data_IF_881997037246
#
_entry.id   IF_881997037246
#
_cell.length_a   1.000
_cell.length_b   1.000
_cell.length_c   1.000
_cell.angle_alpha   90.00
_cell.angle_beta   90.00
_cell.angle_gamma   90.00
#
_symmetry.space_group_name_H-M   'P 1'
#
loop_
_entity.id
_entity.type
_entity.pdbx_description
1 polymer ?
#
# COMPACT_ATOMS: atom_id res chain seq x y z
N UNK A 1 76.72 23.61 -4.65
CA UNK A 1 76.72 22.45 -4.44
C UNK A 1 75.90 21.80 -3.57
N UNK A 2 74.99 20.72 -4.27
CA UNK A 2 74.07 19.50 -4.16
C UNK A 2 72.95 19.38 -3.21
N UNK A 3 71.68 19.12 -3.49
CA UNK A 3 71.11 18.47 -4.18
C UNK A 3 70.22 18.83 -4.73
N UNK A 4 69.25 19.07 -5.50
CA UNK A 4 67.64 18.73 -5.83
C UNK A 4 67.05 17.54 -5.90
N UNK A 5 66.32 17.70 -5.09
CA UNK A 5 65.18 16.82 -5.45
C UNK A 5 63.44 17.05 -5.16
N UNK A 6 62.45 17.08 -6.05
CA UNK A 6 61.47 17.76 -6.39
C UNK A 6 60.80 16.55 -6.00
N UNK A 7 59.91 16.47 -4.90
CA UNK A 7 58.78 15.61 -4.52
C UNK A 7 57.39 16.22 -4.84
N UNK A 8 57.47 15.85 -6.07
CA UNK A 8 56.05 16.46 -7.13
C UNK A 8 54.73 15.90 -5.99
N UNK A 9 53.96 15.95 -5.03
CA UNK A 9 52.92 15.62 -3.97
C UNK A 9 51.94 15.30 -5.03
N UNK A 10 52.01 14.60 -6.08
CA UNK A 10 50.13 14.70 -6.69
C UNK A 10 49.20 13.90 -6.52
N UNK A 11 48.43 14.42 -5.78
CA UNK A 11 47.29 14.29 -4.96
C UNK A 11 46.10 14.25 -5.79
N UNK A 12 46.13 12.62 -6.19
CA UNK A 12 44.77 12.48 -6.69
C UNK A 12 43.74 12.10 -6.14
N UNK A 13 42.92 12.98 -6.59
CA UNK A 13 41.69 13.33 -6.14
C UNK A 13 40.58 12.50 -6.68
N UNK A 14 40.51 11.35 -6.30
CA UNK A 14 40.02 10.31 -6.49
C UNK A 14 37.99 11.01 -6.50
N UNK A 15 37.36 11.71 -6.99
CA UNK A 15 36.19 12.26 -7.10
C UNK A 15 35.28 11.20 -7.25
N UNK A 16 35.20 10.26 -6.18
CA UNK A 16 33.65 9.49 -5.96
C UNK A 16 32.40 10.19 -6.57
N UNK A 17 32.21 10.27 -7.90
CA UNK A 17 31.00 10.60 -8.47
C UNK A 17 29.96 9.26 -8.23
N UNK A 18 29.38 9.73 -6.63
CA UNK A 18 27.60 8.65 -6.57
C UNK A 18 27.20 9.08 -7.49
N UNK A 19 27.17 8.40 -9.16
CA UNK A 19 25.98 8.67 -9.45
C UNK A 19 24.30 8.65 -8.71
N UNK A 20 23.90 9.56 -8.36
CA UNK A 20 22.54 9.72 -7.93
C UNK A 20 22.15 9.53 -9.00
N UNK A 21 21.57 8.03 -9.27
CA UNK A 21 20.72 7.93 -10.51
C UNK A 21 19.27 8.71 -10.03
N UNK A 22 19.45 9.71 -11.20
CA UNK A 22 17.97 10.49 -10.76
C UNK A 22 17.04 9.70 -10.98
N UNK A 23 16.66 9.15 -9.83
CA UNK A 23 15.07 8.95 -9.90
C UNK A 23 13.84 9.42 -10.87
N UNK A 24 13.32 9.29 -11.58
CA UNK A 24 12.32 10.25 -12.30
C UNK A 24 11.41 9.82 -11.58
N UNK A 25 10.35 10.57 -10.84
CA UNK A 25 9.16 10.23 -10.10
C UNK A 25 8.31 9.93 -10.83
N UNK A 26 8.26 10.03 -12.19
CA UNK A 26 7.04 9.84 -12.47
C UNK A 26 7.03 8.63 -14.19
N UNK A 27 8.05 8.06 -14.29
CA UNK A 27 8.96 7.09 -14.84
C UNK A 27 8.18 6.12 -14.76
N UNK A 28 7.25 5.85 -16.16
CA UNK A 28 6.50 4.52 -16.09
C UNK A 28 4.97 4.96 -15.47
N UNK A 29 4.65 5.83 -14.76
CA UNK A 29 3.20 6.04 -14.39
C UNK A 29 2.01 6.29 -15.68
N UNK A 30 2.71 7.25 -16.88
CA UNK A 30 1.90 7.57 -17.78
C UNK A 30 0.97 6.19 -18.57
N UNK A 31 1.56 5.10 -18.07
CA UNK A 31 0.97 3.81 -18.52
C UNK A 31 0.00 3.23 -17.76
N UNK A 32 0.11 3.62 -16.20
CA UNK A 32 -1.32 3.66 -15.65
C UNK A 32 -2.71 4.00 -16.05
N UNK A 33 -3.50 2.67 -15.79
CA UNK A 33 -5.01 3.30 -16.26
C UNK A 33 -5.73 4.21 -15.50
N UNK A 34 -5.24 4.42 -14.71
CA UNK A 34 -5.36 5.90 -13.76
C UNK A 34 -4.28 6.33 -13.01
N UNK A 35 -3.72 7.42 -13.80
CA UNK A 35 -2.52 8.15 -12.96
C UNK A 35 -2.14 8.12 -11.40
N UNK A 36 -3.10 8.82 -11.24
CA UNK A 36 -3.33 8.56 -9.20
C UNK A 36 -3.29 7.67 -8.40
N UNK A 37 -3.89 6.42 -9.39
CA UNK A 37 -3.75 5.12 -8.68
C UNK A 37 -2.89 4.37 -8.99
N UNK A 38 -2.06 3.09 -8.15
CA UNK A 38 -1.28 2.14 -8.50
C UNK A 38 -2.21 1.33 -8.98
N UNK A 39 -2.41 0.27 -9.58
CA UNK A 39 -3.22 -1.01 -9.49
C UNK A 39 -3.56 -2.00 -7.95
N UNK A 40 -2.39 -1.62 -7.39
CA UNK A 40 -2.67 -2.44 -5.57
C UNK A 40 -3.70 -1.17 -5.51
N UNK A 41 -3.70 -0.11 -5.44
CA UNK A 41 -5.13 0.80 -4.46
C UNK A 41 -6.20 0.70 -5.39
N UNK A 42 -6.01 0.76 -6.87
CA UNK A 42 -7.34 0.43 -7.73
C UNK A 42 -7.86 -1.33 -7.30
N UNK A 43 -7.22 -2.16 -6.50
CA UNK A 43 -7.42 -3.19 -6.34
C UNK A 43 -7.82 -3.09 -4.70
N UNK A 44 -7.26 -2.52 -3.97
CA UNK A 44 -7.36 -1.90 -2.13
C UNK A 44 -8.77 -1.98 -2.13
N UNK A 45 -9.49 -0.45 -3.04
CA UNK A 45 -10.81 0.12 -3.17
C UNK A 45 -11.38 -1.03 -3.46
N UNK A 46 -11.39 -1.42 -4.60
CA UNK A 46 -12.23 -2.34 -4.79
C UNK A 46 -12.51 -3.37 -4.19
N UNK A 47 -11.89 -3.74 -3.07
CA UNK A 47 -12.12 -4.76 -2.49
C UNK A 47 -12.72 -4.27 -0.96
N UNK A 48 -12.66 -3.15 -1.04
CA UNK A 48 -12.84 -2.24 0.65
C UNK A 48 -11.78 -2.36 1.38
N UNK A 49 -10.90 -2.75 0.99
CA UNK A 49 -9.51 -2.90 1.90
C UNK A 49 -8.86 -1.53 2.74
N UNK A 50 -8.74 -1.66 4.14
CA UNK A 50 -8.44 -0.48 4.72
C UNK A 50 -7.52 0.26 4.41
N UNK A 51 -6.17 0.46 3.80
CA UNK A 51 -5.56 1.40 3.25
C UNK A 51 -5.09 2.41 3.87
N UNK A 52 -4.79 1.83 5.70
CA UNK A 52 -5.01 2.88 6.72
C UNK A 52 -6.04 4.09 7.22
N UNK A 53 -6.68 3.77 6.06
CA UNK A 53 -7.90 4.81 6.65
C UNK A 53 -8.30 4.98 7.79
N UNK A 54 -8.53 3.91 8.73
CA UNK A 54 -8.93 3.50 10.58
C UNK A 54 -7.43 3.90 11.59
N UNK A 55 -6.15 4.61 10.75
CA UNK A 55 -5.32 4.75 11.77
C UNK A 55 -5.39 5.25 12.59
N UNK A 56 -6.24 6.21 12.59
CA UNK A 56 -6.51 7.69 13.88
C UNK A 56 -7.28 6.37 14.73
N UNK A 57 -8.15 5.77 14.58
CA UNK A 57 -9.18 4.61 15.53
C UNK A 57 -7.99 3.61 15.86
N UNK A 58 -7.01 2.78 15.04
CA UNK A 58 -6.15 2.08 15.46
C UNK A 58 -5.25 2.27 16.41
N UNK A 59 -4.30 2.99 16.36
CA UNK A 59 -3.69 3.46 17.01
C UNK A 59 -3.70 4.41 18.24
N UNK A 60 -5.28 4.47 18.32
CA UNK A 60 -5.62 4.82 19.68
C UNK A 60 -6.32 4.11 20.33
N UNK A 61 -6.29 2.76 20.10
CA UNK A 61 -7.36 1.61 20.99
C UNK A 61 -8.68 1.26 20.31
N UNK A 62 -8.95 1.86 19.67
CA UNK A 62 -10.32 1.45 19.24
C UNK A 62 -10.32 0.27 18.31
N UNK A 63 -11.05 -0.97 18.86
CA UNK A 63 -10.98 -2.06 18.16
C UNK A 63 -11.57 -1.70 16.55
N UNK A 64 -11.02 -2.78 15.61
CA UNK A 64 -12.14 -2.81 14.25
C UNK A 64 -12.28 -4.32 14.42
N UNK A 65 -13.48 -4.38 13.53
CA UNK A 65 -14.53 -5.10 13.67
C UNK A 65 -13.51 -6.52 12.99
N UNK A 66 -12.87 -6.06 11.65
CA UNK A 66 -11.76 -7.33 11.64
C UNK A 66 -10.96 -8.16 12.44
N UNK A 67 -10.44 -7.17 13.67
CA UNK A 67 -9.37 -7.71 14.56
C UNK A 67 -10.01 -8.21 15.70
N UNK A 68 -10.91 -7.37 15.80
CA UNK A 68 -12.20 -8.00 16.95
C UNK A 68 -12.44 -9.61 16.94
N UNK A 69 -13.00 -10.01 15.50
CA UNK A 69 -13.47 -11.10 14.60
C UNK A 69 -12.01 -11.95 15.14
N UNK A 70 -10.71 -12.09 14.34
CA UNK A 70 -9.74 -12.82 14.20
C UNK A 70 -9.46 -12.78 16.02
N UNK A 71 -9.29 -12.17 16.87
CA UNK A 71 -8.94 -11.93 18.54
C UNK A 71 -9.97 -12.92 19.21
N UNK A 72 -10.81 -13.23 18.48
CA UNK A 72 -12.53 -13.34 19.25
C UNK A 72 -12.37 -14.35 20.59
N UNK A 73 -11.72 -15.49 20.65
CA UNK A 73 -11.28 -16.67 21.31
C UNK A 73 -10.69 -16.11 22.40
N UNK A 74 -9.31 -15.03 22.46
CA UNK A 74 -8.57 -14.28 22.84
C UNK A 74 -9.19 -12.80 23.71
N UNK A 75 -10.00 -12.53 23.45
CA UNK A 75 -11.21 -11.70 24.02
C UNK A 75 -12.36 -12.41 24.56
N UNK A 76 -12.54 -13.43 24.80
CA UNK A 76 -13.85 -14.53 25.22
C UNK A 76 -15.28 -14.04 24.92
N UNK A 77 -15.10 -13.82 23.71
CA UNK A 77 -16.30 -12.62 22.80
C UNK A 77 -17.47 -13.94 22.84
N UNK A 78 -18.63 -13.60 23.30
CA UNK A 78 -19.98 -14.27 23.32
C UNK A 78 -20.04 -14.42 22.22
N UNK A 79 -21.41 -15.85 21.91
CA UNK A 79 -21.91 -15.79 20.61
C UNK A 79 -22.46 -14.09 20.09
N UNK A 80 -23.29 -13.79 21.03
CA UNK A 80 -23.75 -12.60 20.27
C UNK A 80 -23.13 -11.39 20.00
N UNK A 81 -21.93 -11.03 20.99
CA UNK A 81 -20.86 -9.95 20.09
C UNK A 81 -20.24 -10.47 19.43
N UNK A 82 -20.00 -11.71 19.05
CA UNK A 82 -19.72 -12.24 17.21
C UNK A 82 -20.35 -12.47 16.47
N UNK A 83 -21.56 -12.37 17.13
CA UNK A 83 -22.96 -12.31 15.71
C UNK A 83 -22.74 -10.49 15.18
N UNK A 84 -22.89 -9.72 16.02
CA UNK A 84 -22.91 -8.58 16.40
C UNK A 84 -21.63 -7.54 15.28
N UNK A 85 -20.52 -8.13 16.22
CA UNK A 85 -19.15 -7.82 15.38
C UNK A 85 -19.09 -8.58 13.94
N UNK A 86 -19.78 -9.07 13.47
CA UNK A 86 -19.90 -9.81 12.06
C UNK A 86 -20.45 -8.90 11.25
N UNK A 87 -21.90 -8.62 11.66
CA UNK A 87 -22.49 -8.10 10.99
C UNK A 87 -21.77 -6.64 10.94
N UNK A 88 -20.68 -5.98 11.89
CA UNK A 88 -20.39 -4.69 12.04
C UNK A 88 -19.69 -4.66 10.45
N UNK A 89 -18.85 -5.90 10.42
CA UNK A 89 -18.07 -5.84 9.29
C UNK A 89 -18.40 -6.05 8.24
N UNK A 90 -19.29 -7.09 7.74
CA UNK A 90 -19.69 -7.33 6.48
C UNK A 90 -20.39 -6.23 6.23
N UNK A 91 -21.35 -5.46 6.86
CA UNK A 91 -21.72 -3.40 6.26
C UNK A 91 -20.82 -2.75 6.64
N UNK A 92 -19.27 -2.93 6.84
CA UNK A 92 -18.03 -2.38 6.91
C UNK A 92 -17.48 -1.97 5.32
N UNK A 93 -17.45 -3.70 5.10
CA UNK A 93 -17.50 -4.35 3.77
C UNK A 93 -17.90 -3.71 2.22
N UNK A 94 -19.40 -4.06 3.05
CA UNK A 94 -20.14 -3.49 2.06
C UNK A 94 -20.20 -2.31 1.22
N UNK A 95 -19.68 -1.27 2.51
CA UNK A 95 -20.04 -0.10 2.27
C UNK A 95 -18.75 0.84 1.42
N UNK A 96 -17.55 0.10 2.15
CA UNK A 96 -15.92 0.56 1.72
C UNK A 96 -16.00 0.13 0.17
N UNK A 97 -16.30 -1.46 -0.24
CA UNK A 97 -16.54 -1.63 -1.62
C UNK A 97 -17.36 -0.37 -2.56
N UNK A 98 -18.58 -0.11 -1.80
CA UNK A 98 -19.43 0.48 -3.01
C UNK A 98 -18.85 1.76 -3.26
N UNK A 99 -18.30 2.63 -2.06
CA UNK A 99 -17.17 3.95 -2.06
C UNK A 99 -16.57 3.54 -2.62
N UNK A 100 -15.28 2.86 -2.80
CA UNK A 100 -13.87 2.13 -3.55
C UNK A 100 -14.20 2.00 -4.87
N UNK A 101 -15.48 1.95 -5.51
CA UNK A 101 -15.82 1.38 -6.96
C UNK A 101 -15.98 3.03 -7.16
N UNK A 102 -16.81 3.92 -6.62
CA UNK A 102 -17.24 5.22 -7.19
C UNK A 102 -15.94 5.67 -7.54
N UNK A 103 -14.88 6.16 -6.10
CA UNK A 103 -14.07 6.79 -5.78
C UNK A 103 -12.90 6.03 -7.66
N UNK A 104 -12.95 4.83 -7.67
CA UNK A 104 -12.02 4.37 -8.93
C UNK A 104 -13.01 5.05 -9.95
N UNK A 105 -14.22 5.14 -10.41
CA UNK A 105 -15.02 5.28 -11.48
C UNK A 105 -14.45 6.95 -11.52
N UNK A 106 -14.79 7.67 -10.28
CA UNK A 106 -14.40 9.13 -10.15
C UNK A 106 -13.24 9.73 -10.39
N UNK A 107 -11.63 9.24 -9.93
CA UNK A 107 -10.73 9.10 -10.42
C UNK A 107 -10.42 9.04 -11.94
N UNK A 108 -11.26 7.82 -12.66
CA UNK A 108 -11.32 7.70 -14.05
C UNK A 108 -11.66 9.20 -14.73
N UNK A 109 -12.70 9.62 -14.27
CA UNK A 109 -13.34 10.75 -15.20
C UNK A 109 -12.06 11.55 -14.80
N UNK A 110 -11.84 11.94 -14.05
CA UNK A 110 -10.65 12.82 -13.52
C UNK A 110 -9.44 12.62 -14.94
N UNK A 111 -9.00 11.87 -14.87
CA UNK A 111 -7.65 11.61 -16.29
C UNK A 111 -7.94 11.84 -17.32
N UNK A 112 -9.50 10.95 -17.34
CA UNK A 112 -10.10 11.25 -18.84
C UNK A 112 -10.21 12.81 -19.44
N UNK A 113 -10.67 13.83 -18.48
CA UNK A 113 -10.92 15.24 -18.57
C UNK A 113 -9.44 16.15 -18.93
N UNK A 114 -8.62 15.06 -18.38
CA UNK A 114 -7.10 16.11 -18.72
C UNK A 114 -6.55 15.58 -20.03
N UNK A 115 -6.63 14.03 -20.23
CA UNK A 115 -5.99 13.31 -21.40
C UNK A 115 -6.89 13.56 -22.58
N UNK A 116 -7.96 14.21 -22.61
CA UNK A 116 -8.87 14.50 -23.90
C UNK A 116 -9.15 15.91 -23.92
N UNK A 117 -7.80 16.50 -23.13
CA UNK A 117 -8.02 18.08 -23.63
C UNK A 117 -9.45 19.22 -23.08
N UNK A 118 -10.55 18.31 -22.49
CA UNK A 118 -11.76 18.81 -22.30
C UNK A 118 -12.09 19.56 -20.74
N UNK A 119 -11.11 19.33 -19.86
CA UNK A 119 -11.15 19.79 -18.83
C UNK A 119 -11.24 21.53 -18.59
N UNK A 120 -12.77 22.05 -18.12
CA UNK A 120 -12.96 23.25 -17.47
C UNK A 120 -12.94 23.73 -16.42
N UNK A 121 -12.88 25.06 -16.09
CA UNK A 121 -12.88 25.34 -14.36
C UNK A 121 -14.21 24.89 -13.65
N UNK A 122 -15.32 24.99 -14.34
CA UNK A 122 -16.13 24.33 -13.73
C UNK A 122 -16.21 22.36 -13.88
N UNK A 123 -15.96 22.08 -14.69
CA UNK A 123 -15.71 20.59 -14.37
C UNK A 123 -14.88 20.22 -13.83
N UNK A 124 -13.52 20.53 -13.78
CA UNK A 124 -12.91 20.72 -12.49
C UNK A 124 -13.34 20.51 -11.41
N UNK A 125 -13.88 21.75 -10.83
CA UNK A 125 -14.53 22.14 -9.73
C UNK A 125 -15.77 20.88 -8.78
N UNK A 126 -16.58 20.72 -9.95
CA UNK A 126 -17.51 19.51 -10.02
C UNK A 126 -16.64 18.27 -9.30
N UNK A 127 -15.59 17.83 -10.60
CA UNK A 127 -15.11 16.58 -10.07
C UNK A 127 -14.36 16.52 -8.67
N UNK A 128 -13.89 17.35 -8.50
CA UNK A 128 -12.81 17.55 -7.29
C UNK A 128 -14.12 17.13 -6.20
N UNK A 129 -15.25 18.05 -5.99
CA UNK A 129 -15.96 18.18 -4.60
C UNK A 129 -16.22 16.58 -4.73
N UNK A 130 -17.01 16.00 -6.32
CA UNK A 130 -17.59 14.57 -5.75
C UNK A 130 -16.90 13.57 -5.24
N UNK A 131 -15.49 13.66 -5.69
CA UNK A 131 -13.72 12.85 -5.25
C UNK A 131 -13.83 13.08 -3.75
N UNK A 132 -13.55 14.22 -3.80
CA UNK A 132 -13.32 14.55 -2.10
C UNK A 132 -14.38 14.16 -1.04
N UNK A 133 -15.87 14.03 -1.52
CA UNK A 133 -17.43 13.73 -0.80
C UNK A 133 -16.89 11.82 -0.44
N UNK A 134 -16.33 11.37 -1.87
CA UNK A 134 -16.11 9.78 -1.74
C UNK A 134 -14.83 9.77 -0.86
N UNK A 135 -14.02 10.15 -0.74
CA UNK A 135 -13.08 10.17 0.02
C UNK A 135 -12.93 9.97 1.49
N UNK A 136 -13.97 11.41 1.18
CA UNK A 136 -14.59 11.45 3.35
C UNK A 136 -15.21 10.47 3.87
N UNK A 137 -16.57 9.93 3.10
CA UNK A 137 -17.36 8.68 3.27
C UNK A 137 -16.66 7.36 3.31
N UNK A 138 -15.55 7.32 2.58
CA UNK A 138 -14.73 5.85 2.48
C UNK A 138 -14.17 5.72 4.04
N UNK A 139 -13.55 7.03 4.14
CA UNK A 139 -12.03 7.33 5.30
C UNK A 139 -13.57 6.78 6.76
N UNK A 140 -14.81 7.98 6.70
CA UNK A 140 -15.82 7.67 7.86
C UNK A 140 -16.16 6.10 7.85
N UNK A 141 -16.59 5.42 6.78
CA UNK A 141 -16.91 4.32 6.98
C UNK A 141 -15.95 3.39 7.62
N UNK A 142 -14.50 3.30 7.67
CA UNK A 142 -13.49 2.73 8.31
C UNK A 142 -13.61 3.18 9.96
N UNK A 143 -13.69 4.53 10.07
CA UNK A 143 -13.98 5.42 11.16
C UNK A 143 -15.12 4.69 12.33
N UNK A 144 -16.13 4.80 11.54
CA UNK A 144 -17.49 4.63 12.39
C UNK A 144 -17.24 2.90 12.94
N UNK A 145 -17.01 2.41 12.00
CA UNK A 145 -16.86 0.83 12.66
C UNK A 145 -16.15 0.67 13.81
N UNK A 146 -14.72 0.98 13.72
CA UNK A 146 -13.88 1.17 14.95
C UNK A 146 -14.82 1.85 15.93
N UNK A 147 -16.02 2.90 16.04
CA UNK A 147 -16.98 3.19 16.92
C UNK A 147 -17.47 2.36 17.38
N UNK A 148 -18.29 1.85 16.19
CA UNK A 148 -19.20 1.14 16.49
C UNK A 148 -18.77 -0.34 17.12
N UNK A 149 -17.87 -1.25 16.93
CA UNK A 149 -17.44 -2.27 17.07
C UNK A 149 -17.04 -1.99 18.74
N UNK A 150 -16.18 -1.05 19.18
CA UNK A 150 -15.77 -0.43 20.55
C UNK A 150 -17.08 -0.82 21.08
N UNK A 151 -18.11 0.04 20.73
CA UNK A 151 -19.67 -0.20 21.86
C UNK A 151 -19.93 -1.56 22.58
N UNK A 152 -19.46 -2.86 20.97
CA UNK A 152 -20.25 -4.09 21.63
C UNK A 152 -19.09 -4.83 22.63
N UNK A 153 -17.76 -4.27 22.90
CA UNK A 153 -16.66 -5.18 23.97
C UNK A 153 -16.89 -4.19 25.35
N UNK A 154 -16.93 -5.09 26.23
CA UNK A 154 -16.97 -4.80 27.19
C UNK A 154 -15.32 -4.09 28.06
N UNK A 155 -15.37 -3.36 29.24
CA UNK A 155 -13.98 -2.47 29.50
C UNK A 155 -12.97 -3.31 29.33
N UNK A 156 -13.29 -4.98 30.16
CA UNK A 156 -11.80 -5.93 30.25
C UNK A 156 -11.23 -6.60 28.80
N UNK A 157 -12.86 -6.42 27.98
CA UNK A 157 -12.34 -6.58 26.84
C UNK A 157 -11.69 -5.85 25.57
N UNK A 158 -11.71 -4.97 26.14
CA UNK A 158 -11.16 -3.36 24.99
C UNK A 158 -9.58 -3.50 26.03
N UNK A 159 -9.55 -2.93 27.16
CA UNK A 159 -8.27 -3.57 27.91
C UNK A 159 -7.32 -5.06 26.89
N UNK A 160 -7.73 -5.87 27.27
CA UNK A 160 -7.23 -7.41 26.70
C UNK A 160 -6.93 -6.74 25.22
N UNK A 161 -7.55 -6.45 24.14
CA UNK A 161 -7.55 -5.67 22.73
C UNK A 161 -6.35 -4.98 22.82
N UNK A 162 -6.36 -3.81 23.52
CA UNK A 162 -5.09 -3.36 23.33
C UNK A 162 -3.84 -3.69 24.15
N UNK A 163 -3.91 -4.35 24.51
CA UNK A 163 -2.09 -5.66 24.96
C UNK A 163 -2.43 -6.35 23.98
N UNK A 164 -3.13 -7.00 23.50
CA UNK A 164 -2.92 -8.22 22.34
C UNK A 164 -2.13 -7.42 20.87
N UNK A 165 -2.92 -6.05 20.76
CA UNK A 165 -2.24 -5.27 19.58
C UNK A 165 -0.85 -4.82 20.01
N UNK A 166 -0.56 -4.06 21.39
CA UNK A 166 0.79 -3.78 21.50
C UNK A 166 1.48 -5.03 21.48
N UNK A 167 1.18 -6.61 21.38
CA UNK A 167 2.18 -7.69 21.76
C UNK A 167 2.21 -7.83 20.13
N UNK A 168 1.33 -7.91 19.22
CA UNK A 168 1.27 -8.35 17.97
C UNK A 168 2.14 -7.33 17.54
N UNK A 169 2.10 -6.05 17.26
CA UNK A 169 2.75 -4.90 17.19
C UNK A 169 4.83 -5.15 17.23
N UNK A 170 4.99 -5.78 18.62
CA UNK A 170 5.90 -5.77 19.59
C UNK A 170 6.69 -7.23 18.20
N UNK A 171 5.91 -8.37 17.96
CA UNK A 171 6.05 -9.53 17.58
C UNK A 171 6.27 -9.27 15.77
N UNK A 172 5.10 -8.45 15.21
CA UNK A 172 6.01 -8.55 13.53
C UNK A 172 7.94 -8.21 13.03
N UNK A 173 7.83 -9.40 12.34
CA UNK A 173 9.00 -9.22 12.30
C UNK A 173 10.05 -7.69 11.40
N UNK A 174 10.75 -7.09 12.12
CA UNK A 174 11.06 -5.97 12.05
C UNK A 174 11.48 -6.42 10.58
N UNK A 175 10.86 -5.79 9.56
CA UNK A 175 11.57 -5.90 8.13
C UNK A 175 13.38 -5.48 7.79
N UNK A 176 14.31 -6.43 8.11
CA UNK A 176 15.64 -6.26 7.98
C UNK A 176 15.64 -6.26 6.51
N UNK A 177 15.21 -5.74 5.72
CA UNK A 177 15.94 -5.63 3.97
C UNK A 177 17.01 -4.92 4.43
N UNK A 178 17.63 -4.63 4.64
CA UNK A 178 19.34 -4.88 4.52
C UNK A 178 19.88 -5.32 3.39
N UNK A 179 19.42 -5.45 2.27
CA UNK A 179 19.41 -5.85 1.26
C UNK A 179 20.89 -6.09 1.02
N UNK A 180 21.81 -7.39 1.09
CA UNK A 180 23.10 -7.96 1.02
C UNK A 180 23.68 -7.97 -0.46
N UNK A 181 24.22 -5.81 -0.64
CA UNK A 181 24.77 -5.85 -1.64
C UNK A 181 26.02 -6.94 -1.94
N UNK A 182 25.57 -8.47 -2.30
CA UNK A 182 27.12 -9.23 -2.67
C UNK A 182 27.27 -8.98 -4.14
N UNK A 183 28.26 -8.40 -3.95
CA UNK A 183 28.72 -8.38 -5.71
C UNK A 183 28.63 -10.01 -6.50
N UNK A 184 28.17 -9.58 -7.94
CA UNK A 184 28.54 -10.47 -8.76
C UNK A 184 29.35 -9.57 -10.23
N UNK A 185 30.74 -9.53 -10.42
CA UNK A 185 31.44 -9.00 -11.41
C UNK A 185 31.27 -9.67 -12.31
N UNK A 186 31.17 -9.43 -13.72
CA UNK A 186 30.92 -10.15 -14.97
C UNK A 186 32.09 -11.41 -15.02
N UNK A 187 31.45 -12.24 -15.72
CA UNK A 187 32.17 -13.06 -16.63
C UNK A 187 31.43 -12.93 -18.14
N UNK A 188 32.43 -12.72 -19.05
CA UNK A 188 31.78 -12.21 -20.44
C UNK A 188 31.57 -13.38 -21.51
N UNK A 189 30.84 -13.33 -22.80
CA UNK A 189 30.86 -13.90 -23.87
C UNK A 189 30.37 -15.55 -24.59
N UNK A 190 29.79 -15.43 -25.15
CA UNK A 190 29.39 -16.20 -26.45
C UNK A 190 29.08 -17.32 -26.18
N UNK A 191 27.36 -17.50 -27.06
CA UNK A 191 27.93 -18.92 -28.15
C UNK A 191 26.08 -19.30 -28.20
N UNK A 192 25.88 -18.88 -29.70
CA UNK A 192 24.68 -19.32 -30.11
C UNK A 192 23.27 -20.13 -29.58
N UNK A 193 21.80 -20.03 -30.84
CA UNK A 193 20.89 -20.79 -30.36
C UNK A 193 21.16 -21.93 -30.84
N UNK A 194 20.11 -22.86 -30.89
CA UNK A 194 20.16 -24.25 -30.69
C UNK A 194 18.29 -24.52 -31.16
N UNK A 195 18.22 -24.76 -32.47
CA UNK A 195 16.69 -25.22 -32.55
C UNK A 195 16.99 -26.60 -32.60
N UNK A 196 15.49 -27.42 -31.96
CA UNK A 196 14.84 -28.21 -32.05
C UNK A 196 13.81 -28.73 -31.30
N UNK A 197 12.41 -28.81 -31.94
CA UNK A 197 11.44 -29.65 -32.75
C UNK A 197 11.95 -31.30 -31.77
N UNK A 198 10.31 -31.44 -31.98
CA UNK A 198 10.00 -32.58 -31.46
C UNK A 198 9.72 -32.64 -30.51
N UNK A 199 8.18 -33.75 -29.73
CA UNK A 199 6.56 -33.80 -31.48
C UNK A 199 5.84 -34.22 -29.90
N UNK A 200 4.50 -34.32 -30.44
CA UNK A 200 3.45 -34.87 -30.21
C UNK A 200 3.09 -35.81 -29.13
N UNK A 201 2.46 -35.33 -27.81
CA UNK A 201 1.44 -36.63 -27.50
C UNK A 201 -0.01 -36.75 -27.32
N UNK A 202 -0.80 -36.85 -27.79
CA UNK A 202 -2.53 -37.08 -28.36
C UNK A 202 -3.41 -38.15 -27.38
N UNK A 203 -4.65 -37.97 -27.18
CA UNK A 203 -5.28 -38.67 -26.38
C UNK A 203 -5.31 -38.69 -24.98
N UNK A 204 -5.82 -39.30 -23.81
CA UNK A 204 -7.90 -38.88 -24.61
C UNK A 204 -8.54 -38.60 -23.16
#
# INVERSE_FOLDING_TARGET
MRRLLLLAATLIISCNIASAQSSQPYAGLEHRPIKALSQQQIDDLRAGRGMGLALAAELNGYPGPSHVLELGDRLELTADQRIQVQRLFDAMKQEAVSLGNKLVEQETELDRLFSTRVATSESLRATLVAISETQALLRESHLKYHLSTTAVLDPSQKQRYAELRVTNALMAPKDTSTVTKRNHRNADSTMRPRISAVSEYLSV
#
